data_IF_409034588388
#
_entry.id   IF_409034588388
#
_cell.length_a   1.000
_cell.length_b   1.000
_cell.length_c   1.000
_cell.angle_alpha   90.00
_cell.angle_beta   90.00
_cell.angle_gamma   90.00
#
_symmetry.space_group_name_H-M   'P 1'
#
loop_
_entity.id
_entity.type
_entity.pdbx_description
1 polymer ?
#
# COMPACT_ATOMS: atom_id res chain seq x y z
N UNK A 1 1.29 4.97 -10.90
CA UNK A 1 3.01 4.35 -9.95
C UNK A 1 2.43 3.05 -10.13
N UNK A 2 3.30 2.10 -9.72
CA UNK A 2 3.53 0.88 -9.92
C UNK A 2 3.97 0.66 -8.32
N UNK A 3 3.97 -0.43 -7.54
CA UNK A 3 4.40 -1.00 -6.19
C UNK A 3 5.01 -2.69 -6.41
N UNK A 4 6.10 -2.83 -6.28
CA UNK A 4 7.30 -4.11 -6.67
C UNK A 4 7.27 -4.79 -5.17
N UNK A 5 7.28 -5.80 -5.39
CA UNK A 5 8.03 -6.39 -3.76
C UNK A 5 7.11 -6.18 -2.74
N UNK A 6 5.61 -5.96 -2.79
CA UNK A 6 5.38 -5.62 -1.42
C UNK A 6 5.35 -6.52 -0.15
N UNK A 7 6.09 -6.00 0.75
CA UNK A 7 5.27 -6.63 2.32
C UNK A 7 4.67 -6.29 3.24
N UNK A 8 4.21 -7.42 3.95
CA UNK A 8 3.09 -6.85 4.84
C UNK A 8 3.89 -6.67 5.86
N UNK A 9 3.77 -5.30 7.07
CA UNK A 9 4.29 -4.86 7.89
C UNK A 9 3.43 -4.31 9.03
N UNK A 10 3.68 -4.17 10.22
CA UNK A 10 2.95 -3.44 11.32
C UNK A 10 2.83 -2.12 11.25
N UNK A 11 2.30 -0.97 10.77
CA UNK A 11 2.56 0.70 11.47
C UNK A 11 2.10 0.67 12.39
N UNK A 12 2.77 1.72 13.32
CA UNK A 12 2.68 2.42 14.03
C UNK A 12 1.02 3.46 14.47
N UNK A 13 0.75 3.57 13.62
CA UNK A 13 -0.60 4.30 13.42
C UNK A 13 -1.49 2.84 11.90
N UNK A 14 -2.33 2.73 12.43
CA UNK A 14 -3.36 1.68 11.85
C UNK A 14 -4.48 2.51 11.15
N UNK A 15 -4.31 3.41 9.98
CA UNK A 15 -5.53 4.38 9.46
C UNK A 15 -6.48 3.57 8.79
N UNK A 16 -6.98 2.50 8.75
CA UNK A 16 -8.00 1.44 8.30
C UNK A 16 -8.33 0.87 9.47
N UNK A 17 -7.69 0.21 10.22
CA UNK A 17 -7.88 -0.47 11.59
C UNK A 17 -7.36 -1.69 12.11
N UNK A 18 -7.18 -2.90 13.13
CA UNK A 18 -6.44 -3.51 13.68
C UNK A 18 -6.52 -4.95 12.66
N UNK A 19 -7.94 -4.66 11.81
CA UNK A 19 -7.90 -6.24 11.05
C UNK A 19 -7.54 -5.96 9.88
N UNK A 20 -6.90 -5.10 9.59
CA UNK A 20 -6.07 -4.92 7.93
C UNK A 20 -4.83 -5.25 8.26
N UNK A 21 -4.27 -5.61 6.87
CA UNK A 21 -2.92 -5.83 6.60
C UNK A 21 -2.74 -4.89 6.34
N UNK A 22 -1.39 -4.55 6.26
CA UNK A 22 -0.95 -3.17 6.05
C UNK A 22 0.60 -3.61 4.87
N UNK A 23 0.32 -2.67 3.86
CA UNK A 23 1.92 -3.30 2.91
C UNK A 23 2.60 -2.16 2.70
N UNK A 24 4.05 -2.37 2.30
CA UNK A 24 5.35 -1.65 2.20
C UNK A 24 5.80 -2.15 0.48
N UNK A 25 6.13 -0.93 -0.25
CA UNK A 25 6.54 -1.44 -0.97
C UNK A 25 8.32 -1.21 -0.80
N UNK A 26 9.06 -2.14 -1.12
CA UNK A 26 10.37 -2.38 -1.45
C UNK A 26 11.44 -0.62 -1.12
N UNK A 27 10.75 0.21 -1.83
CA UNK A 27 10.99 1.48 -1.92
C UNK A 27 10.77 2.53 -0.58
N UNK A 28 10.00 1.78 -0.08
CA UNK A 28 9.69 1.91 1.33
C UNK A 28 8.16 2.74 1.49
N UNK A 29 7.15 2.87 -0.07
CA UNK A 29 5.97 3.27 0.08
C UNK A 29 4.98 2.71 0.57
N UNK A 30 3.61 3.51 1.09
CA UNK A 30 3.15 2.67 1.97
C UNK A 30 1.53 2.85 1.00
N UNK A 31 1.41 1.19 1.15
CA UNK A 31 -0.28 1.12 0.07
C UNK A 31 -1.12 2.06 0.12
N UNK A 32 -1.54 2.18 1.07
CA UNK A 32 -2.66 3.03 1.47
C UNK A 32 -2.38 4.50 1.27
N UNK A 33 -1.48 5.04 1.67
CA UNK A 33 -1.11 6.51 1.05
C UNK A 33 -1.18 6.68 -0.53
N UNK A 34 -0.61 5.35 -0.95
CA UNK A 34 -0.41 5.58 -2.39
C UNK A 34 -1.23 5.76 -3.09
N UNK A 35 -2.75 4.51 -2.55
CA UNK A 35 -3.92 4.71 -3.58
C UNK A 35 -4.44 5.89 -4.63
N UNK A 36 -4.12 7.13 -4.05
CA UNK A 36 -4.50 8.04 -4.76
C UNK A 36 -3.97 8.21 -6.09
N UNK A 37 -2.60 7.94 -5.95
CA UNK A 37 -1.16 7.85 -7.01
C UNK A 37 -1.25 6.60 -7.69
N UNK A 38 -1.96 5.75 -7.65
CA UNK A 38 -2.45 4.71 -9.33
C UNK A 38 -3.28 5.50 -9.60
N UNK A 39 -2.68 5.77 -10.69
CA UNK A 39 -3.92 6.47 -12.46
C UNK A 39 -4.12 5.11 -13.56
N UNK A 40 -2.96 4.48 -13.55
CA UNK A 40 -3.21 3.14 -14.68
C UNK A 40 -4.68 2.54 -13.89
N UNK A 41 -5.36 2.62 -14.93
CA UNK A 41 -6.16 2.05 -14.93
C UNK A 41 -6.24 0.41 -16.00
N UNK A 42 -6.53 -0.68 -15.35
CA UNK A 42 -6.04 -2.18 -16.39
C UNK A 42 -7.40 -2.20 -16.98
N UNK A 43 -7.76 -2.26 -17.96
CA UNK A 43 -9.01 -3.32 -18.11
C UNK A 43 -9.47 -4.13 -17.75
N UNK A 44 -10.29 -4.70 -17.41
CA UNK A 44 -10.68 -6.09 -16.70
C UNK A 44 -10.89 -7.11 -18.10
#
# INVERSE_FOLDING_TARGET
MELKNVVIYSPEKKPVGDAFLYFCSEDGKDFYDSLDKFTKKYKL
#
